data_IF_554882627447
#
_entry.id   IF_554882627447
#
_cell.length_a   1.000
_cell.length_b   1.000
_cell.length_c   1.000
_cell.angle_alpha   90.00
_cell.angle_beta   90.00
_cell.angle_gamma   90.00
#
_symmetry.space_group_name_H-M   'P 1'
#
loop_
_entity.id
_entity.type
_entity.pdbx_description
1 polymer ?
#
# COMPACT_ATOMS: atom_id res chain seq x y z
N UNK A 1 23.31 98.71 -29.29
CA UNK A 1 22.32 99.55 -29.70
C UNK A 1 21.04 98.38 -29.42
N UNK A 2 20.09 99.45 -28.53
CA UNK A 2 18.58 98.70 -27.93
C UNK A 2 18.63 97.47 -27.26
N UNK A 3 18.70 97.95 -25.92
CA UNK A 3 17.54 96.75 -24.76
C UNK A 3 15.80 96.05 -25.82
N UNK A 4 15.52 95.10 -24.91
CA UNK A 4 14.57 95.05 -24.94
C UNK A 4 14.44 93.22 -24.70
N UNK A 5 13.93 92.76 -23.20
CA UNK A 5 12.97 92.53 -22.03
C UNK A 5 11.77 91.55 -22.98
N UNK A 6 11.88 90.47 -21.62
CA UNK A 6 10.21 89.52 -21.60
C UNK A 6 10.84 88.51 -22.53
N UNK A 7 10.11 86.94 -22.60
CA UNK A 7 9.92 86.56 -21.08
C UNK A 7 9.43 85.15 -21.39
N UNK A 8 9.25 84.67 -20.46
CA UNK A 8 8.54 83.30 -20.01
C UNK A 8 8.78 81.93 -21.28
N UNK A 9 8.77 80.65 -20.42
CA UNK A 9 8.55 79.35 -20.45
C UNK A 9 9.17 78.18 -20.94
N UNK A 10 8.84 77.45 -19.75
CA UNK A 10 9.13 75.55 -19.32
C UNK A 10 10.53 74.93 -20.47
N UNK A 11 11.16 74.45 -19.50
CA UNK A 11 11.28 73.53 -19.04
C UNK A 11 11.39 72.26 -19.99
N UNK A 12 12.91 71.21 -19.50
CA UNK A 12 13.13 70.05 -18.89
C UNK A 12 14.18 69.43 -19.02
N UNK A 13 14.47 68.46 -18.08
CA UNK A 13 15.60 67.54 -18.59
C UNK A 13 16.98 67.80 -17.97
N UNK A 14 17.23 67.76 -16.37
CA UNK A 14 18.86 67.20 -15.77
C UNK A 14 17.87 66.39 -14.99
N UNK A 15 17.43 64.75 -15.28
CA UNK A 15 17.39 63.72 -14.82
C UNK A 15 18.72 63.40 -13.25
N UNK A 16 18.23 63.21 -12.22
CA UNK A 16 18.99 62.84 -11.21
C UNK A 16 19.46 61.22 -11.71
N UNK A 17 21.18 61.13 -12.06
CA UNK A 17 20.89 59.54 -10.99
C UNK A 17 20.85 59.16 -9.89
N UNK A 18 19.56 58.81 -9.43
CA UNK A 18 19.67 58.37 -8.07
C UNK A 18 19.27 56.54 -8.41
N UNK A 19 20.56 55.93 -7.99
CA UNK A 19 20.15 54.43 -8.38
C UNK A 19 18.88 53.45 -7.83
N UNK A 20 18.50 52.72 -8.78
CA UNK A 20 17.71 51.51 -8.44
C UNK A 20 18.31 50.81 -7.11
N UNK A 21 18.33 50.86 -6.07
CA UNK A 21 18.55 49.84 -4.82
C UNK A 21 17.52 48.64 -5.21
N UNK A 22 18.11 47.69 -5.14
CA UNK A 22 16.51 46.29 -5.26
C UNK A 22 15.68 46.26 -3.88
N UNK A 23 14.47 47.05 -3.80
CA UNK A 23 13.85 46.52 -2.87
C UNK A 23 13.55 45.28 -2.78
N UNK A 24 13.76 44.87 -1.36
CA UNK A 24 13.54 43.40 -0.94
C UNK A 24 12.15 43.16 -1.08
N UNK A 25 11.09 42.38 -1.28
CA UNK A 25 9.84 42.42 -1.65
C UNK A 25 8.96 42.05 -0.40
N UNK A 26 9.61 42.00 0.87
CA UNK A 26 9.41 41.89 2.22
C UNK A 26 9.62 42.99 2.79
N UNK A 27 9.93 44.33 2.32
CA UNK A 27 9.87 45.89 2.60
C UNK A 27 8.53 45.70 2.91
N UNK A 28 7.81 45.52 3.32
CA UNK A 28 6.63 46.23 3.67
C UNK A 28 6.74 47.06 5.53
N UNK A 29 5.94 48.33 4.69
CA UNK A 29 6.75 49.43 6.08
C UNK A 29 6.43 49.12 7.18
N UNK A 30 7.62 48.94 7.98
CA UNK A 30 8.23 48.94 9.68
C UNK A 30 7.11 49.53 10.58
N UNK A 31 6.50 50.22 10.16
CA UNK A 31 5.28 51.40 11.25
C UNK A 31 3.85 50.98 10.48
N UNK A 32 3.61 49.77 10.36
CA UNK A 32 2.07 49.00 9.96
C UNK A 32 1.97 47.92 10.82
N UNK A 33 3.01 47.15 11.40
CA UNK A 33 2.92 46.16 11.95
C UNK A 33 3.73 46.39 13.22
N UNK A 34 2.56 46.89 14.56
CA UNK A 34 3.35 46.35 15.80
C UNK A 34 3.81 45.29 16.03
N UNK A 35 5.02 45.49 17.09
CA UNK A 35 5.89 44.39 17.15
C UNK A 35 6.26 43.63 16.46
N UNK A 36 7.12 43.66 15.46
CA UNK A 36 7.53 43.03 14.52
C UNK A 36 7.48 41.10 14.80
N UNK A 37 6.13 40.79 14.28
CA UNK A 37 6.31 39.44 14.22
C UNK A 37 7.57 38.67 13.98
N UNK A 38 8.16 37.72 14.28
CA UNK A 38 9.46 37.01 14.37
C UNK A 38 9.43 35.31 14.01
N UNK A 39 9.35 35.17 13.32
CA UNK A 39 9.04 33.39 12.80
C UNK A 39 10.37 32.88 12.53
N UNK A 40 10.85 31.87 13.57
CA UNK A 40 12.20 30.99 13.47
C UNK A 40 11.80 29.64 13.21
N UNK A 41 12.26 28.71 12.49
CA UNK A 41 12.39 27.35 12.30
C UNK A 41 12.92 26.54 13.29
N UNK A 42 12.21 25.32 13.57
CA UNK A 42 12.97 23.87 14.90
C UNK A 42 13.02 23.34 14.61
N UNK A 43 14.07 22.70 14.25
CA UNK A 43 14.12 20.78 14.17
C UNK A 43 14.64 20.38 15.65
N UNK A 44 13.34 19.48 15.75
CA UNK A 44 13.60 18.32 17.21
C UNK A 44 14.21 17.02 16.59
N UNK A 45 15.26 16.85 17.23
CA UNK A 45 15.86 15.46 16.84
C UNK A 45 14.66 14.49 17.71
N UNK A 46 14.74 13.12 17.64
CA UNK A 46 13.26 12.03 17.94
C UNK A 46 13.71 12.03 19.23
N UNK A 47 14.54 12.16 19.88
CA UNK A 47 14.66 11.67 21.43
C UNK A 47 14.31 13.29 22.28
N UNK A 48 13.78 14.16 21.64
CA UNK A 48 13.29 15.17 22.23
C UNK A 48 11.52 15.44 22.09
N UNK A 49 11.06 14.82 21.22
CA UNK A 49 9.41 14.46 21.31
C UNK A 49 9.08 13.38 21.68
N UNK A 50 9.78 12.00 20.88
CA UNK A 50 9.36 10.67 20.96
C UNK A 50 9.87 10.07 22.25
N UNK A 51 8.54 9.13 22.59
CA UNK A 51 8.80 8.42 24.32
C UNK A 51 8.88 7.47 23.94
N UNK A 52 8.86 6.72 22.79
CA UNK A 52 8.39 4.99 21.99
C UNK A 52 7.62 5.13 20.96
N UNK A 53 7.59 3.85 20.33
CA UNK A 53 6.68 3.82 19.21
C UNK A 53 6.22 2.49 19.12
N UNK A 54 5.73 1.85 18.13
CA UNK A 54 5.31 0.63 17.69
C UNK A 54 4.75 0.24 16.35
N UNK A 55 4.84 -0.48 16.41
CA UNK A 55 4.20 -0.94 14.70
C UNK A 55 3.40 -2.00 15.12
N UNK A 56 2.47 -2.23 14.15
CA UNK A 56 1.51 -3.15 14.33
C UNK A 56 1.21 -4.18 13.06
N UNK A 57 1.69 -5.17 12.96
CA UNK A 57 0.72 -5.83 11.42
C UNK A 57 -0.80 -6.09 12.16
N UNK A 58 -1.19 -6.71 10.81
CA UNK A 58 -2.36 -7.43 10.95
C UNK A 58 -3.54 -6.58 11.06
N UNK A 59 -3.29 -5.37 10.77
CA UNK A 59 -4.94 -4.61 10.61
C UNK A 59 -5.13 -4.64 9.10
N UNK A 60 -5.10 -5.29 8.15
CA UNK A 60 -5.43 -5.78 6.83
C UNK A 60 -4.32 -7.48 6.76
N UNK A 61 -4.87 -8.04 5.84
CA UNK A 61 -4.26 -9.49 5.18
C UNK A 61 -3.81 -9.59 3.55
N UNK A 62 -3.30 -10.05 3.19
CA UNK A 62 -3.62 -10.98 1.68
C UNK A 62 -4.89 -10.82 1.37
N UNK A 63 -5.48 -11.43 2.39
CA UNK A 63 -7.07 -12.26 1.85
C UNK A 63 -7.99 -10.74 1.93
N UNK A 64 -7.98 -9.53 1.99
CA UNK A 64 -8.50 -8.58 2.09
C UNK A 64 -8.50 -7.56 0.60
N UNK A 65 -7.32 -7.92 -0.13
CA UNK A 65 -6.82 -7.65 -1.72
C UNK A 65 -8.07 -8.03 -2.44
N UNK A 66 -8.31 -7.17 -3.21
CA UNK A 66 -9.27 -7.04 -4.59
C UNK A 66 -8.30 -7.69 -6.15
N UNK A 67 -6.79 -8.49 -5.37
CA UNK A 67 -6.34 -9.15 -6.53
C UNK A 67 -5.84 -10.43 -5.91
N UNK A 68 -5.26 -11.48 -6.93
CA UNK A 68 -4.29 -12.42 -6.55
C UNK A 68 -2.66 -11.80 -7.18
N UNK A 69 -1.96 -12.78 -6.54
CA UNK A 69 -0.90 -12.67 -6.56
C UNK A 69 0.31 -14.05 -6.84
N UNK A 70 0.72 -14.52 -7.86
CA UNK A 70 2.16 -15.01 -7.79
C UNK A 70 3.98 -14.50 -7.50
N UNK A 71 4.26 -15.25 -7.15
CA UNK A 71 5.25 -14.56 -6.59
C UNK A 71 6.88 -15.79 -6.51
N UNK A 72 7.77 -16.28 -7.20
CA UNK A 72 9.27 -17.19 -7.05
C UNK A 72 10.50 -16.17 -6.60
N UNK A 73 10.73 -16.29 -6.03
CA UNK A 73 12.07 -15.50 -5.24
C UNK A 73 12.59 -14.58 -5.59
N UNK A 74 11.04 -13.36 -5.62
CA UNK A 74 11.16 -11.77 -5.89
C UNK A 74 11.66 -11.18 -5.10
N UNK A 75 12.90 -10.37 -5.85
CA UNK A 75 13.80 -9.26 -5.22
C UNK A 75 14.34 -10.41 -3.76
N UNK A 76 14.90 -11.86 -4.46
CA UNK A 76 15.13 -12.70 -3.16
C UNK A 76 14.75 -12.46 -2.31
N UNK A 77 13.36 -12.42 -1.56
CA UNK A 77 12.54 -12.30 -0.34
C UNK A 77 11.39 -13.29 -0.77
N UNK A 78 10.25 -12.27 -1.48
CA UNK A 78 9.03 -12.74 -1.63
C UNK A 78 8.95 -13.60 -2.30
N UNK A 79 8.11 -14.99 -1.53
CA UNK A 79 7.09 -16.32 -2.41
C UNK A 79 5.57 -16.09 -2.65
N UNK A 80 5.05 -16.27 -3.26
CA UNK A 80 3.48 -16.13 -3.47
C UNK A 80 2.80 -17.10 -3.97
N UNK A 81 2.11 -17.98 -3.63
CA UNK A 81 1.22 -18.78 -4.63
C UNK A 81 -0.22 -18.41 -4.58
N UNK A 82 -1.19 -18.91 -5.42
CA UNK A 82 -2.62 -18.43 -5.26
C UNK A 82 -3.53 -19.80 -4.89
N UNK A 83 -3.92 -20.00 -3.92
CA UNK A 83 -4.53 -21.35 -3.59
C UNK A 83 -5.99 -21.02 -4.40
N UNK A 84 -6.53 -21.59 -4.89
CA UNK A 84 -7.80 -22.18 -5.92
C UNK A 84 -8.85 -23.71 -4.88
N UNK A 85 -9.75 -23.34 -4.89
CA UNK A 85 -10.68 -24.30 -4.60
C UNK A 85 -11.67 -24.61 -5.73
N UNK A 86 -12.37 -25.47 -6.28
CA UNK A 86 -13.01 -25.87 -7.51
C UNK A 86 -14.34 -26.11 -6.71
N UNK A 87 -15.41 -25.75 -7.28
CA UNK A 87 -17.22 -26.30 -7.16
C UNK A 87 -16.97 -27.85 -8.14
N UNK A 88 -17.76 -28.64 -7.90
CA UNK A 88 -18.53 -29.40 -8.20
C UNK A 88 -19.05 -29.45 -8.76
N UNK A 89 -18.58 -30.33 -10.42
CA UNK A 89 -19.23 -30.06 -11.57
C UNK A 89 -20.35 -30.76 -12.07
N UNK A 90 -21.33 -30.25 -11.27
CA UNK A 90 -22.59 -30.99 -11.70
C UNK A 90 -23.40 -31.17 -12.99
N UNK A 91 -23.44 -29.98 -13.40
CA UNK A 91 -24.10 -29.67 -14.78
C UNK A 91 -22.84 -29.24 -15.39
N UNK A 92 -23.67 -29.41 -17.18
CA UNK A 92 -22.70 -28.68 -18.11
C UNK A 92 -23.54 -27.58 -18.97
N UNK A 93 -22.92 -26.47 -19.16
CA UNK A 93 -23.17 -25.41 -19.68
C UNK A 93 -23.38 -24.97 -21.26
N UNK A 94 -23.87 -25.07 -22.61
CA UNK A 94 -23.28 -24.94 -23.95
C UNK A 94 -24.12 -24.04 -24.48
N UNK A 95 -23.48 -23.60 -25.41
CA UNK A 95 -24.46 -22.70 -26.27
C UNK A 95 -25.70 -23.25 -27.50
N UNK A 96 -26.65 -23.21 -27.79
CA UNK A 96 -27.61 -23.67 -28.66
C UNK A 96 -27.35 -22.97 -30.43
N UNK A 97 -27.50 -23.46 -30.84
CA UNK A 97 -27.80 -22.99 -32.93
C UNK A 97 -28.31 -21.51 -32.52
N UNK A 98 -29.29 -21.14 -31.85
CA UNK A 98 -29.81 -19.77 -31.24
C UNK A 98 -29.03 -18.84 -30.80
N UNK A 99 -27.92 -19.38 -30.13
CA UNK A 99 -26.91 -18.51 -29.11
C UNK A 99 -27.22 -18.76 -28.03
N UNK A 100 -28.10 -19.30 -27.23
CA UNK A 100 -28.90 -19.41 -26.13
C UNK A 100 -27.95 -20.31 -25.16
N UNK A 101 -27.49 -20.27 -23.95
CA UNK A 101 -27.16 -20.75 -22.96
C UNK A 101 -27.77 -21.77 -22.33
N UNK A 102 -28.02 -23.00 -22.54
CA UNK A 102 -28.48 -23.72 -22.33
C UNK A 102 -27.73 -24.82 -21.41
N UNK A 103 -28.95 -26.01 -20.10
CA UNK A 103 -27.84 -26.34 -19.06
C UNK A 103 -28.08 -27.75 -18.94
N UNK A 104 -27.43 -28.81 -19.17
CA UNK A 104 -27.52 -30.30 -19.23
C UNK A 104 -26.50 -30.88 -17.88
N UNK A 105 -27.21 -32.68 -18.36
CA UNK A 105 -26.00 -33.13 -17.19
C UNK A 105 -24.71 -33.35 -18.16
N UNK A 106 -23.93 -33.90 -17.73
CA UNK A 106 -22.36 -33.89 -17.81
C UNK A 106 -22.66 -35.56 -18.53
N UNK A 107 -21.50 -36.25 -19.46
CA UNK A 107 -21.44 -37.19 -20.18
C UNK A 107 -20.45 -37.45 -19.92
N UNK A 108 -19.50 -37.00 -20.13
CA UNK A 108 -17.94 -37.21 -20.15
C UNK A 108 -17.18 -35.57 -19.58
N UNK A 109 -16.01 -36.38 -19.58
CA UNK A 109 -14.86 -34.60 -18.81
C UNK A 109 -13.72 -35.10 -20.00
N UNK A 110 -13.72 -34.63 -21.01
CA UNK A 110 -12.26 -34.30 -21.78
C UNK A 110 -10.85 -33.82 -21.73
N UNK A 111 -11.10 -32.70 -20.60
CA UNK A 111 -10.06 -32.04 -19.80
C UNK A 111 -10.30 -30.59 -18.71
N UNK A 112 -9.38 -29.82 -18.70
CA UNK A 112 -9.46 -28.90 -18.32
C UNK A 112 -9.08 -27.55 -18.75
N UNK A 113 -9.30 -25.74 -18.49
CA UNK A 113 -8.18 -24.93 -18.52
C UNK A 113 -8.21 -24.30 -17.03
N UNK A 114 -7.63 -24.11 -16.54
CA UNK A 114 -7.38 -22.59 -15.62
C UNK A 114 -7.13 -21.43 -16.36
N UNK A 115 -7.71 -20.07 -16.32
CA UNK A 115 -7.88 -19.05 -16.88
C UNK A 115 -7.35 -17.93 -15.75
N UNK A 116 -6.25 -17.72 -16.21
CA UNK A 116 -5.91 -15.97 -14.85
C UNK A 116 -5.74 -14.69 -16.04
N UNK A 117 -6.78 -13.43 -15.37
CA UNK A 117 -7.17 -11.99 -16.19
C UNK A 117 -5.97 -11.56 -15.25
N UNK A 118 -4.79 -11.45 -16.09
CA UNK A 118 -3.37 -10.92 -15.48
C UNK A 118 -3.61 -9.16 -15.66
N UNK A 119 -3.14 -8.89 -14.30
CA UNK A 119 -3.13 -7.49 -14.01
C UNK A 119 -2.13 -6.68 -15.18
N UNK A 120 -2.27 -6.41 -16.22
CA UNK A 120 -0.99 -5.60 -17.50
C UNK A 120 -0.52 -4.56 -16.65
N UNK A 121 -1.10 -3.43 -15.73
CA UNK A 121 -1.30 -2.25 -14.73
C UNK A 121 0.54 -2.57 -14.30
N UNK A 122 0.70 -4.24 -13.57
CA UNK A 122 1.78 -3.97 -12.55
C UNK A 122 3.01 -4.51 -13.39
N UNK A 123 2.92 -4.48 -14.79
CA UNK A 123 3.91 -4.57 -15.89
C UNK A 123 4.98 -5.91 -15.67
N UNK A 124 4.89 -7.15 -15.50
CA UNK A 124 5.67 -8.09 -15.23
C UNK A 124 6.94 -7.65 -16.88
N UNK A 125 8.29 -8.37 -16.54
CA UNK A 125 8.83 -8.03 -17.62
C UNK A 125 9.52 -9.34 -18.11
N UNK A 126 9.39 -9.78 -19.15
CA UNK A 126 9.53 -10.92 -19.93
C UNK A 126 8.47 -11.70 -19.85
N UNK A 127 9.03 -13.47 -20.24
CA UNK A 127 8.21 -14.48 -20.19
C UNK A 127 8.33 -15.29 -18.88
N UNK A 128 7.26 -15.29 -18.64
CA UNK A 128 6.84 -16.27 -16.93
C UNK A 128 6.35 -16.87 -17.07
N UNK A 129 7.01 -18.17 -16.84
CA UNK A 129 6.69 -19.56 -16.44
C UNK A 129 5.56 -19.54 -15.42
N UNK A 130 4.41 -19.97 -15.76
CA UNK A 130 3.38 -20.36 -14.87
C UNK A 130 2.77 -21.86 -14.13
N UNK A 131 2.72 -22.36 -13.35
CA UNK A 131 2.09 -23.93 -12.96
C UNK A 131 1.05 -24.22 -12.32
N UNK A 132 0.18 -24.86 -12.35
CA UNK A 132 -0.50 -25.56 -11.67
C UNK A 132 -0.23 -26.74 -10.89
N UNK A 133 -0.53 -26.48 -10.00
CA UNK A 133 0.16 -28.25 -8.65
C UNK A 133 -1.09 -28.13 -8.02
N UNK A 134 -1.61 -29.64 -7.83
CA UNK A 134 -2.72 -30.44 -7.10
C UNK A 134 -2.46 -29.87 -5.49
N UNK A 135 -3.83 -29.97 -4.90
CA UNK A 135 -3.31 -29.79 -3.68
C UNK A 135 -3.76 -30.74 -2.67
N UNK A 136 -2.83 -31.53 -1.65
CA UNK A 136 -3.53 -32.52 -1.10
C UNK A 136 -3.81 -32.08 0.11
N UNK A 137 -3.90 -31.41 0.95
CA UNK A 137 -4.34 -31.06 2.18
C UNK A 137 -5.65 -29.60 1.96
N UNK A 138 -6.31 -30.21 2.91
CA UNK A 138 -7.24 -28.73 3.15
C UNK A 138 -6.50 -27.24 4.15
N UNK A 139 -7.78 -26.42 3.35
CA UNK A 139 -7.29 -24.97 3.80
C UNK A 139 -8.39 -24.55 4.06
N UNK A 140 -8.40 -23.02 4.71
CA UNK A 140 -9.23 -22.18 4.84
C UNK A 140 -9.18 -21.19 4.55
N UNK A 141 -10.30 -20.63 3.85
CA UNK A 141 -10.35 -19.43 2.64
C UNK A 141 -9.44 -18.03 3.92
N UNK A 142 -10.27 -18.32 5.07
CA UNK A 142 -10.02 -16.69 5.81
C UNK A 142 -9.30 -16.45 6.75
N UNK A 143 -8.48 -18.20 6.84
CA UNK A 143 -7.66 -18.00 7.21
C UNK A 143 -6.20 -18.77 7.29
N UNK A 144 -6.01 -18.91 5.69
CA UNK A 144 -5.26 -19.76 5.24
C UNK A 144 -3.98 -18.74 5.01
N UNK A 145 -2.80 -19.30 5.41
CA UNK A 145 -1.40 -18.22 5.45
C UNK A 145 -0.35 -18.64 4.81
N UNK A 146 1.15 -18.77 4.71
CA UNK A 146 2.36 -19.05 4.05
C UNK A 146 2.56 -20.27 5.14
N UNK A 147 2.50 -20.08 6.94
CA UNK A 147 2.45 -21.15 7.36
C UNK A 147 1.56 -22.14 8.09
N UNK A 148 0.29 -21.54 7.91
CA UNK A 148 -0.58 -22.19 8.50
C UNK A 148 -1.96 -22.69 7.55
N UNK A 149 -2.83 -23.34 7.30
CA UNK A 149 -3.59 -24.51 6.43
C UNK A 149 -4.81 -24.07 6.89
N UNK A 150 -5.22 -23.37 8.02
CA UNK A 150 -6.36 -23.25 8.67
C UNK A 150 -5.83 -22.62 10.23
N UNK A 151 -6.47 -21.68 10.70
CA UNK A 151 -6.42 -21.25 12.29
C UNK A 151 -7.46 -20.63 12.34
N UNK A 152 -8.64 -21.91 12.89
CA UNK A 152 -10.34 -21.72 12.62
C UNK A 152 -10.59 -22.58 14.48
N UNK A 153 -11.22 -21.94 14.87
CA UNK A 153 -12.18 -22.21 16.21
C UNK A 153 -11.10 -22.90 17.11
N UNK A 154 -9.87 -22.42 17.38
CA UNK A 154 -8.74 -22.46 18.50
C UNK A 154 -8.07 -23.43 18.02
N UNK A 155 -7.97 -24.12 16.55
CA UNK A 155 -7.14 -25.02 16.39
C UNK A 155 -6.28 -24.59 14.89
N UNK A 156 -5.42 -24.34 15.13
CA UNK A 156 -4.27 -24.06 14.06
C UNK A 156 -3.33 -25.48 13.92
N UNK A 157 -3.09 -25.24 12.40
CA UNK A 157 -2.67 -26.20 11.80
C UNK A 157 -1.51 -26.09 10.93
N UNK A 158 -0.45 -26.09 10.70
CA UNK A 158 0.49 -26.14 9.60
C UNK A 158 0.45 -26.39 8.45
N UNK A 159 0.44 -25.88 7.21
CA UNK A 159 1.26 -26.89 6.14
C UNK A 159 2.28 -27.64 6.34
N UNK A 160 2.06 -29.10 5.99
CA UNK A 160 3.30 -29.80 6.06
C UNK A 160 4.45 -28.80 5.55
N UNK A 161 3.97 -28.95 4.44
CA UNK A 161 5.58 -27.29 3.51
C UNK A 161 4.87 -25.97 3.29
N UNK A 162 5.62 -25.04 3.76
CA UNK A 162 5.03 -24.02 3.64
C UNK A 162 4.23 -23.33 2.33
N UNK A 163 3.25 -22.51 2.24
CA UNK A 163 2.49 -21.89 1.10
C UNK A 163 1.71 -23.41 0.53
N UNK A 164 1.71 -24.61 0.77
CA UNK A 164 1.03 -25.59 0.19
C UNK A 164 2.52 -25.97 -0.90
N UNK A 165 3.44 -25.73 -0.79
CA UNK A 165 4.20 -25.66 -2.08
C UNK A 165 4.79 -27.23 -3.05
N UNK A 166 4.91 -27.96 -1.99
CA UNK A 166 5.49 -29.54 -2.69
C UNK A 166 4.29 -30.73 -2.41
N UNK A 167 3.54 -30.77 -2.01
CA UNK A 167 2.64 -31.66 -1.38
C UNK A 167 1.57 -32.36 -3.35
N UNK A 168 1.91 -31.56 -4.28
CA UNK A 168 1.22 -32.34 -5.23
C UNK A 168 1.81 -32.32 -6.69
N UNK A 169 1.58 -33.19 -7.46
CA UNK A 169 1.74 -33.16 -9.25
C UNK A 169 1.56 -31.60 -9.75
N UNK A 170 2.42 -31.30 -10.54
CA UNK A 170 2.21 -30.17 -11.88
C UNK A 170 0.71 -31.02 -12.78
N UNK A 171 -0.64 -30.12 -12.64
CA UNK A 171 -1.56 -30.74 -13.61
C UNK A 171 -1.30 -29.58 -15.11
N UNK A 172 -1.17 -28.79 -15.03
CA UNK A 172 -0.40 -28.35 -16.23
C UNK A 172 0.64 -27.03 -15.90
N UNK A 173 0.80 -26.13 -16.91
CA UNK A 173 2.26 -25.15 -17.34
C UNK A 173 1.57 -24.74 -18.46
N UNK A 174 1.66 -23.09 -18.20
CA UNK A 174 1.93 -22.48 -19.32
C UNK A 174 2.92 -21.16 -19.71
N UNK A 175 3.59 -20.21 -20.54
CA UNK A 175 4.15 -19.10 -20.23
C UNK A 175 3.20 -17.87 -21.02
N UNK A 176 3.04 -17.08 -19.57
CA UNK A 176 2.89 -15.56 -20.27
C UNK A 176 3.99 -14.78 -20.41
N UNK A 177 3.51 -14.37 -22.16
CA UNK A 177 4.42 -13.45 -23.15
C UNK A 177 4.32 -11.97 -23.00
N UNK A 178 2.69 -11.75 -23.36
CA UNK A 178 1.85 -10.54 -23.02
C UNK A 178 0.51 -10.82 -23.10
N UNK A 179 -0.11 -9.47 -22.98
CA UNK A 179 -1.76 -9.83 -23.03
C UNK A 179 -2.35 -9.89 -21.34
N UNK A 180 -3.59 -9.45 -21.23
CA UNK A 180 -4.37 -9.61 -20.32
C UNK A 180 -4.86 -10.74 -19.81
N UNK A 181 -4.59 -11.72 -20.20
CA UNK A 181 -5.02 -13.66 -20.16
C UNK A 181 -4.10 -14.62 -20.48
N UNK A 182 -3.93 -15.28 -19.71
CA UNK A 182 -3.07 -16.46 -19.57
C UNK A 182 -4.14 -17.85 -19.48
N UNK A 183 -4.34 -19.03 -20.27
CA UNK A 183 -5.04 -20.06 -20.74
C UNK A 183 -3.96 -20.87 -20.26
N UNK A 184 -3.93 -22.01 -18.87
CA UNK A 184 -3.75 -22.90 -18.56
C UNK A 184 -4.01 -24.45 -18.99
N UNK A 185 -3.68 -25.05 -19.98
CA UNK A 185 -4.33 -26.26 -20.35
C UNK A 185 -3.90 -27.39 -19.43
N UNK A 186 -4.98 -28.11 -19.00
CA UNK A 186 -5.19 -29.48 -18.05
C UNK A 186 -5.47 -30.44 -18.00
N UNK A 187 -4.59 -31.37 -18.81
CA UNK A 187 -5.25 -32.55 -19.57
C UNK A 187 -6.39 -33.55 -18.92
N UNK A 188 -6.65 -34.06 -19.49
CA UNK A 188 -7.71 -35.39 -18.76
C UNK A 188 -7.61 -36.27 -17.96
N UNK A 189 -6.02 -36.62 -17.47
CA UNK A 189 -6.04 -37.52 -16.60
C UNK A 189 -6.11 -37.09 -15.29
N UNK A 190 -5.17 -35.91 -15.67
CA UNK A 190 -4.91 -34.86 -14.44
C UNK A 190 -6.21 -33.95 -13.99
N UNK A 191 -6.64 -33.76 -15.02
CA UNK A 191 -8.28 -32.98 -14.75
C UNK A 191 -8.90 -34.11 -13.72
N UNK A 192 -9.02 -35.38 -14.33
CA UNK A 192 -9.82 -36.57 -13.49
C UNK A 192 -9.36 -36.63 -11.60
N UNK A 193 -8.17 -35.57 -11.37
CA UNK A 193 -8.22 -35.79 -9.77
C UNK A 193 -9.12 -35.31 -9.33
N UNK A 194 -9.54 -33.62 -10.10
CA UNK A 194 -10.71 -32.79 -9.04
C UNK A 194 -12.02 -33.43 -9.86
N UNK A 195 -12.45 -34.40 -10.66
CA UNK A 195 -13.83 -34.94 -10.75
C UNK A 195 -14.08 -36.32 -9.61
N UNK A 196 -13.05 -36.45 -8.93
CA UNK A 196 -13.73 -37.69 -7.85
C UNK A 196 -14.45 -36.76 -6.69
N UNK A 197 -15.51 -36.99 -6.54
CA UNK A 197 -16.66 -36.81 -5.38
C UNK A 197 -16.13 -37.21 -4.37
N UNK A 198 -15.23 -38.16 -3.94
CA UNK A 198 -14.73 -38.72 -2.69
C UNK A 198 -13.81 -38.57 -2.75
N UNK A 199 -12.94 -37.42 -3.53
CA UNK A 199 -11.27 -37.01 -3.06
C UNK A 199 -11.95 -36.05 -2.18
N UNK A 200 -10.65 -35.92 -1.01
CA UNK A 200 -10.98 -34.87 -0.06
C UNK A 200 -10.69 -33.70 -0.67
N UNK A 201 -10.02 -33.25 -1.12
CA UNK A 201 -9.29 -31.87 -1.48
C UNK A 201 -9.42 -31.64 -3.24
N UNK A 202 -10.51 -30.29 -3.62
CA UNK A 202 -10.70 -30.10 -5.04
C UNK A 202 -10.12 -28.74 -5.31
N UNK A 203 -9.28 -28.78 -6.37
CA UNK A 203 -8.65 -27.32 -6.13
C UNK A 203 -6.92 -27.50 -6.06
N UNK A 204 -6.41 -26.10 -6.05
CA UNK A 204 -4.88 -26.76 -6.01
C UNK A 204 -4.32 -25.33 -6.31
N UNK A 205 -2.62 -25.14 -6.53
CA UNK A 205 -2.35 -23.61 -5.94
C UNK A 205 -1.68 -23.03 -7.47
N UNK A 206 -1.66 -21.69 -7.81
CA UNK A 206 -0.88 -21.17 -9.04
C UNK A 206 0.53 -20.97 -8.52
N UNK A 207 1.90 -20.98 -9.20
CA UNK A 207 3.09 -20.61 -8.53
C UNK A 207 3.49 -20.18 -9.76
N UNK A 208 4.69 -19.61 -9.83
CA UNK A 208 5.48 -18.90 -10.64
C UNK A 208 6.82 -20.08 -10.65
N UNK A 209 7.25 -20.73 -11.80
CA UNK A 209 8.70 -21.39 -12.10
C UNK A 209 9.72 -20.37 -12.15
N UNK A 210 9.44 -19.21 -12.87
CA UNK A 210 10.73 -18.05 -13.53
C UNK A 210 11.04 -17.59 -11.99
N UNK A 211 12.44 -17.40 -12.01
CA UNK A 211 12.57 -17.20 -10.47
C UNK A 211 13.04 -15.92 -10.77
N UNK A 212 12.73 -15.30 -9.33
CA UNK A 212 12.71 -13.57 -10.05
C UNK A 212 11.81 -12.90 -10.53
N UNK A 213 10.68 -13.13 -10.24
CA UNK A 213 9.27 -12.69 -11.12
C UNK A 213 8.26 -12.66 -10.17
N UNK A 214 7.10 -12.15 -11.11
CA UNK A 214 6.28 -11.69 -9.50
C UNK A 214 5.17 -11.01 -11.18
N UNK A 215 3.09 -11.71 -10.44
CA UNK A 215 2.52 -11.72 -11.31
C UNK A 215 1.28 -11.38 -10.26
N UNK A 216 0.45 -10.24 -11.02
CA UNK A 216 -0.26 -9.84 -10.24
C UNK A 216 -1.95 -9.96 -11.05
N UNK A 217 -3.32 -11.02 -10.94
CA UNK A 217 -4.03 -11.13 -11.41
C UNK A 217 -4.92 -10.60 -10.37
N UNK A 218 -6.56 -10.13 -11.75
CA UNK A 218 -7.49 -9.99 -10.96
C UNK A 218 -8.52 -11.00 -10.94
N UNK A 219 -8.00 -12.11 -11.56
CA UNK A 219 -9.30 -13.00 -11.75
C UNK A 219 -8.86 -14.41 -11.82
N UNK A 220 -8.96 -15.89 -11.30
CA UNK A 220 -8.31 -16.94 -11.76
C UNK A 220 -10.37 -17.89 -11.67
N UNK A 221 -10.05 -18.12 -12.92
CA UNK A 221 -11.12 -18.91 -13.72
C UNK A 221 -10.85 -20.07 -13.83
N UNK A 222 -12.22 -21.72 -14.19
CA UNK A 222 -11.37 -22.44 -13.71
C UNK A 222 -12.72 -23.36 -14.65
N UNK A 223 -12.73 -24.26 -16.06
CA UNK A 223 -13.62 -25.01 -16.68
C UNK A 223 -13.27 -25.90 -16.93
N UNK A 224 -14.46 -27.09 -16.58
CA UNK A 224 -14.08 -28.67 -17.37
C UNK A 224 -14.48 -28.71 -18.92
N UNK A 225 -13.55 -28.96 -19.76
CA UNK A 225 -14.61 -29.39 -20.96
C UNK A 225 -15.21 -30.92 -21.27
N UNK A 226 -16.32 -30.62 -21.09
CA UNK A 226 -17.14 -31.84 -20.89
C UNK A 226 -18.12 -32.16 -21.74
N UNK A 227 -18.36 -33.59 -22.39
CA UNK A 227 -19.78 -33.47 -23.51
C UNK A 227 -20.96 -33.76 -22.89
N UNK A 228 -21.98 -32.93 -22.89
CA UNK A 228 -23.24 -32.86 -22.74
C UNK A 228 -24.13 -34.22 -23.44
N UNK A 229 -24.63 -34.78 -22.23
CA UNK A 229 -25.50 -35.65 -22.50
C UNK A 229 -26.87 -35.65 -23.59
N UNK A 230 -27.75 -34.55 -23.84
CA UNK A 230 -28.33 -34.18 -24.59
C UNK A 230 -27.61 -33.66 -26.13
N UNK A 231 -26.84 -32.56 -25.81
CA UNK A 231 -25.69 -32.28 -27.02
C UNK A 231 -24.34 -32.73 -26.83
N UNK A 232 -24.03 -33.43 -27.60
CA UNK A 232 -22.70 -34.64 -27.76
C UNK A 232 -21.68 -33.38 -28.94
N UNK A 233 -22.30 -32.61 -29.66
CA UNK A 233 -21.14 -32.16 -30.35
C UNK A 233 -21.43 -31.11 -30.16
N UNK A 234 -21.62 -30.46 -28.68
CA UNK A 234 -21.69 -28.62 -28.75
C UNK A 234 -20.43 -28.42 -27.81
N UNK A 235 -20.13 -27.86 -27.63
CA UNK A 235 -18.59 -27.50 -26.77
C UNK A 235 -19.30 -26.75 -25.77
N UNK A 236 -19.66 -27.97 -24.34
CA UNK A 236 -19.85 -27.70 -23.41
C UNK A 236 -18.22 -27.25 -22.33
N UNK A 237 -19.16 -26.57 -21.55
CA UNK A 237 -18.21 -26.26 -20.58
C UNK A 237 -18.86 -26.51 -18.70
N UNK A 238 -18.30 -26.81 -17.67
CA UNK A 238 -18.46 -27.22 -16.43
C UNK A 238 -17.51 -26.65 -15.18
N UNK A 239 -17.96 -26.41 -14.34
CA UNK A 239 -17.03 -25.95 -12.97
C UNK A 239 -17.09 -24.80 -12.64
N UNK A 240 -16.17 -24.17 -12.19
CA UNK A 240 -15.39 -22.98 -11.75
C UNK A 240 -14.97 -23.16 -10.71
N UNK A 241 -14.07 -21.39 -9.86
CA UNK A 241 -13.83 -21.35 -9.02
C UNK A 241 -14.63 -20.95 -7.76
N UNK A 242 -14.53 -21.62 -6.77
CA UNK A 242 -15.76 -21.69 -5.71
C UNK A 242 -14.81 -20.99 -4.38
N UNK A 243 -13.71 -20.68 -4.14
CA UNK A 243 -12.56 -20.28 -3.31
C UNK A 243 -11.23 -19.61 -3.71
N UNK A 244 -10.72 -19.03 -3.95
CA UNK A 244 -9.42 -18.24 -4.40
C UNK A 244 -8.90 -17.41 -2.85
N UNK A 245 -7.54 -17.89 -2.97
CA UNK A 245 -6.48 -16.79 -1.36
C UNK A 245 -5.53 -16.53 -1.59
N UNK A 246 -4.72 -15.64 -2.08
CA UNK A 246 -3.32 -15.85 -2.55
C UNK A 246 -2.43 -15.51 -0.54
N UNK A 247 -1.25 -16.74 -0.78
CA UNK A 247 -0.83 -16.54 0.44
C UNK A 247 0.61 -16.20 -0.29
N UNK A 248 1.39 -15.45 0.58
CA UNK A 248 2.38 -15.01 0.72
C UNK A 248 3.69 -15.49 2.23
N UNK A 249 5.28 -15.41 1.76
CA UNK A 249 6.02 -15.50 2.77
C UNK A 249 5.84 -14.21 3.72
N UNK A 250 6.01 -14.57 5.13
CA UNK A 250 5.70 -13.51 6.22
C UNK A 250 7.28 -12.59 6.07
N UNK A 251 6.80 -11.35 6.05
CA UNK A 251 7.94 -10.06 6.46
C UNK A 251 8.09 -10.49 7.38
N UNK A 252 9.83 -11.53 7.17
CA UNK A 252 10.78 -11.40 8.26
C UNK A 252 11.73 -10.30 9.01
N UNK A 253 11.85 -9.36 7.68
CA UNK A 253 12.38 -8.56 8.13
C UNK A 253 12.87 -7.93 9.15
N UNK A 254 13.39 -8.07 10.12
CA UNK A 254 13.36 -7.17 11.45
C UNK A 254 13.20 -5.74 11.68
N UNK A 255 12.39 -5.01 11.90
CA UNK A 255 12.53 -3.83 12.36
C UNK A 255 13.44 -3.67 13.15
N UNK A 256 14.59 -2.36 12.43
CA UNK A 256 15.25 -1.68 14.15
C UNK A 256 14.18 -1.00 14.69
N UNK A 257 14.82 -0.22 16.03
CA UNK A 257 13.97 0.35 16.95
C UNK A 257 13.38 2.02 16.09
N UNK A 258 14.24 2.36 15.11
CA UNK A 258 14.55 3.66 14.75
C UNK A 258 13.15 3.18 13.15
N UNK A 259 13.16 1.89 13.01
CA UNK A 259 12.09 1.96 11.22
C UNK A 259 10.90 1.34 11.36
N UNK A 260 10.02 2.21 11.08
CA UNK A 260 8.36 2.27 11.12
C UNK A 260 8.14 1.67 9.98
N UNK A 261 6.99 0.77 9.94
CA UNK A 261 5.97 0.23 9.15
C UNK A 261 4.56 0.83 8.64
N UNK A 262 4.80 1.59 7.62
CA UNK A 262 3.23 2.04 7.36
C UNK A 262 2.59 1.90 6.26
N UNK A 263 1.59 1.11 6.19
CA UNK A 263 -0.10 0.76 4.88
C UNK A 263 0.67 -0.54 4.20
N UNK A 264 0.99 -1.00 3.09
CA UNK A 264 1.57 -2.20 2.59
C UNK A 264 0.16 -3.00 2.66
N UNK A 265 0.27 -4.56 2.53
CA UNK A 265 -0.41 -5.27 2.44
C UNK A 265 0.79 -6.61 2.87
N UNK A 266 0.17 -7.31 3.93
CA UNK A 266 -0.60 -7.17 4.98
C UNK A 266 -0.16 -5.47 5.51
N UNK A 267 -1.62 -4.67 6.00
CA UNK A 267 -1.30 -3.60 6.36
C UNK A 267 -0.74 -3.41 7.57
N UNK A 268 0.35 -2.53 7.23
CA UNK A 268 0.89 -2.03 8.75
C UNK A 268 0.34 -0.45 9.44
N UNK A 269 0.62 -0.34 10.50
CA UNK A 269 0.06 1.06 11.19
C UNK A 269 1.24 1.25 12.48
N UNK A 270 1.99 2.08 12.31
CA UNK A 270 3.17 2.91 13.64
C UNK A 270 2.36 4.08 14.55
N UNK A 271 2.36 3.35 15.48
CA UNK A 271 1.96 4.52 16.50
C UNK A 271 3.04 5.25 17.17
N UNK A 272 3.23 6.26 17.23
CA UNK A 272 4.16 7.31 17.92
C UNK A 272 3.76 7.92 19.28
N UNK A 273 4.51 7.62 20.57
CA UNK A 273 3.92 8.06 21.63
C UNK A 273 5.00 9.54 22.13
N UNK A 274 4.52 10.81 21.68
CA UNK A 274 5.15 11.89 21.99
C UNK A 274 4.81 12.05 23.51
N UNK A 275 5.86 12.99 24.15
CA UNK A 275 5.85 13.44 25.16
C UNK A 275 5.17 14.79 24.98
N UNK A 276 4.44 15.53 26.13
CA UNK A 276 4.07 16.81 26.56
C UNK A 276 4.96 17.75 26.02
N UNK A 277 4.67 18.57 24.76
CA UNK A 277 5.69 19.44 24.52
C UNK A 277 5.71 20.45 25.03
N UNK A 278 4.39 21.11 25.88
CA UNK A 278 4.26 22.36 26.88
C UNK A 278 5.59 22.62 27.59
N UNK A 279 6.13 22.58 27.95
CA UNK A 279 7.24 22.62 29.01
C UNK A 279 8.70 22.71 28.12
N UNK A 280 8.02 22.43 26.62
CA UNK A 280 10.00 22.21 25.84
C UNK A 280 10.40 23.95 25.77
N UNK A 281 11.32 24.05 25.84
CA UNK A 281 12.02 25.16 25.56
C UNK A 281 13.33 24.98 24.45
N UNK A 282 13.12 25.81 23.29
CA UNK A 282 13.86 26.14 22.62
C UNK A 282 14.65 27.04 22.06
N UNK A 283 15.82 26.73 21.68
CA UNK A 283 17.18 28.12 21.23
C UNK A 283 15.77 29.05 19.73
N UNK A 284 16.09 30.18 19.40
CA UNK A 284 15.57 31.07 18.90
C UNK A 284 17.09 30.95 17.80
N UNK A 285 16.45 30.75 16.51
CA UNK A 285 17.97 30.65 15.36
C UNK A 285 18.28 31.97 15.10
N UNK A 286 18.64 32.92 16.01
CA UNK A 286 18.63 34.30 15.34
C UNK A 286 20.03 34.72 15.62
N UNK A 287 21.31 33.83 15.96
CA UNK A 287 22.47 33.88 16.07
C UNK A 287 22.71 35.00 17.73
N UNK A 288 21.79 35.04 18.08
CA UNK A 288 22.04 36.18 19.34
C UNK A 288 21.89 34.64 20.73
N UNK A 289 23.48 34.39 20.82
CA UNK A 289 23.17 33.51 22.17
C UNK A 289 22.57 33.78 23.22
N UNK A 290 21.59 33.23 23.30
CA UNK A 290 20.68 32.80 24.61
C UNK A 290 19.36 33.15 24.81
N UNK A 291 18.76 33.58 23.83
CA UNK A 291 17.33 33.56 23.28
C UNK A 291 16.47 32.21 23.17
N UNK A 292 15.91 31.52 24.04
CA UNK A 292 15.01 30.43 24.59
C UNK A 292 13.72 30.63 24.74
N UNK A 293 12.41 30.24 23.99
CA UNK A 293 11.25 30.14 24.14
C UNK A 293 10.69 28.66 24.31
N UNK A 294 9.67 28.88 25.35
CA UNK A 294 8.49 28.25 25.61
C UNK A 294 8.00 27.48 24.37
N UNK A 295 7.61 26.61 24.01
CA UNK A 295 6.83 25.80 22.66
C UNK A 295 5.31 26.53 23.35
N UNK A 296 4.71 26.64 24.63
CA UNK A 296 3.35 27.17 25.37
C UNK A 296 3.27 28.66 24.30
N UNK A 297 4.18 29.11 24.59
CA UNK A 297 4.20 31.04 23.75
C UNK A 297 4.29 31.01 22.63
N UNK A 298 4.44 30.14 21.78
CA UNK A 298 4.78 30.48 20.26
C UNK A 298 3.45 29.96 19.50
N UNK A 299 2.97 31.08 18.60
CA UNK A 299 2.56 30.22 17.70
C UNK A 299 2.90 29.08 16.79
N UNK A 300 2.18 27.80 16.99
CA UNK A 300 3.10 27.08 15.79
C UNK A 300 1.98 27.13 14.28
N UNK A 301 2.79 27.84 13.55
CA UNK A 301 2.16 28.32 11.84
C UNK A 301 2.16 26.44 11.15
N UNK A 302 3.63 25.84 11.41
CA UNK A 302 3.78 25.04 10.54
C UNK A 302 4.11 23.76 11.40
N UNK A 303 4.16 22.33 11.56
CA UNK A 303 4.85 21.43 11.89
C UNK A 303 4.60 20.35 10.87
N UNK A 304 5.78 20.01 11.02
CA UNK A 304 5.82 18.09 9.84
C UNK A 304 6.76 17.26 10.95
N UNK A 305 6.25 15.79 10.82
CA UNK A 305 7.34 14.78 11.25
C UNK A 305 8.09 14.47 10.04
N UNK A 306 9.33 14.36 9.78
CA UNK A 306 9.93 14.10 8.82
C UNK A 306 10.43 12.80 8.83
N UNK A 307 10.39 11.92 7.95
CA UNK A 307 10.58 10.92 7.56
C UNK A 307 11.87 10.57 6.35
N UNK A 308 11.86 9.54 6.62
CA UNK A 308 13.32 8.47 5.23
C UNK A 308 12.57 7.55 4.74
N UNK A 309 12.16 7.42 3.83
CA UNK A 309 11.82 5.81 3.16
C UNK A 309 12.92 5.03 3.30
N UNK A 310 12.97 3.98 3.28
CA UNK A 310 14.09 2.80 3.50
C UNK A 310 13.44 2.48 1.79
N UNK A 311 14.49 1.34 1.39
CA UNK A 311 14.89 0.62 0.40
C UNK A 311 13.48 -0.85 0.70
N UNK A 312 12.33 -0.90 -0.20
CA UNK A 312 11.83 -1.70 0.26
C UNK A 312 12.89 -3.52 -1.09
N UNK A 313 12.24 -4.36 -0.66
CA UNK A 313 12.80 -5.38 -1.46
C UNK A 313 11.58 -6.08 -2.45
N UNK A 314 11.09 -6.88 -2.11
CA UNK A 314 9.70 -8.13 -2.51
C UNK A 314 8.62 -7.37 -3.00
N UNK A 315 8.18 -6.67 -1.15
CA UNK A 315 7.02 -6.07 -1.60
C UNK A 315 7.14 -4.36 -2.12
N UNK A 316 7.63 -4.14 -3.39
CA UNK A 316 7.09 -3.33 -3.85
C UNK A 316 6.37 -2.24 -3.65
N UNK A 317 6.33 -1.17 -3.62
CA UNK A 317 5.45 0.36 -4.25
C UNK A 317 4.92 0.37 -5.22
N UNK A 318 3.75 -0.44 -6.05
CA UNK A 318 3.14 0.04 -6.77
C UNK A 318 2.47 0.91 -7.27
N UNK A 319 1.71 1.41 -6.32
CA UNK A 319 1.03 2.72 -6.53
C UNK A 319 1.90 3.95 -5.49
N UNK A 320 1.87 5.34 -6.33
CA UNK A 320 2.02 5.72 -5.23
C UNK A 320 1.16 6.15 -3.99
N UNK A 321 2.49 6.41 -2.86
CA UNK A 321 1.78 6.33 -1.63
C UNK A 321 1.95 7.50 -0.75
N UNK A 322 0.64 8.19 0.21
CA UNK A 322 1.07 9.71 0.73
C UNK A 322 0.91 8.86 2.43
N UNK A 323 1.65 9.38 2.94
CA UNK A 323 1.67 8.94 4.36
C UNK A 323 1.09 10.05 4.74
N UNK A 324 0.29 9.63 6.08
CA UNK A 324 -1.23 10.18 7.03
C UNK A 324 -1.00 10.29 8.31
N UNK A 325 -1.16 11.14 8.92
CA UNK A 325 -0.88 11.81 10.24
C UNK A 325 -2.06 11.38 10.83
N UNK A 326 -2.59 10.62 12.03
CA UNK A 326 -3.76 10.73 12.35
C UNK A 326 -3.59 10.94 14.00
N UNK A 327 -4.53 11.89 14.75
CA UNK A 327 -4.45 11.12 16.22
C UNK A 327 -5.09 10.26 16.35
N UNK A 328 -4.43 10.12 17.44
CA UNK A 328 -5.11 8.47 18.03
C UNK A 328 -5.95 8.76 19.34
N UNK A 329 -7.39 8.61 19.13
CA UNK A 329 -8.06 8.78 20.44
C UNK A 329 -8.23 7.91 21.16
N UNK A 330 -7.72 7.84 22.31
CA UNK A 330 -8.00 7.22 23.35
C UNK A 330 -8.83 7.55 23.91
N UNK A 331 -9.58 5.78 24.48
CA UNK A 331 -10.48 5.38 25.43
C UNK A 331 -10.58 4.28 26.48
N UNK A 332 -11.24 4.88 27.36
CA UNK A 332 -10.64 3.69 29.10
C UNK A 332 -11.49 2.43 28.29
N UNK A 333 -10.24 1.31 28.32
CA UNK A 333 -9.98 -0.16 27.97
C UNK A 333 -10.27 -0.30 26.39
N UNK A 334 -10.00 0.26 25.92
CA UNK A 334 -9.88 0.47 23.97
C UNK A 334 -8.52 0.29 24.00
N UNK A 335 -8.22 -1.17 23.39
CA UNK A 335 -6.58 -1.07 23.22
C UNK A 335 -6.37 -0.34 21.71
N UNK A 336 -4.86 0.39 21.96
CA UNK A 336 -4.46 1.26 21.07
C UNK A 336 -4.37 0.70 19.22
N UNK A 337 -4.77 -0.53 19.17
CA UNK A 337 -4.91 -1.09 17.68
C UNK A 337 -6.37 -0.88 17.34
N UNK A 338 -6.85 -0.93 18.28
CA UNK A 338 -8.57 -0.43 17.72
C UNK A 338 -8.59 0.89 18.40
N UNK A 339 -8.52 1.34 19.06
CA UNK A 339 -8.20 2.72 18.97
C UNK A 339 -8.85 4.15 17.67
N UNK A 340 -10.18 4.47 17.90
CA UNK A 340 -10.22 5.44 17.11
C UNK A 340 -9.37 6.56 16.49
N UNK A 341 -9.46 6.69 14.88
CA UNK A 341 -8.23 7.44 14.87
C UNK A 341 -9.06 8.67 14.13
N UNK A 342 -8.14 10.23 14.34
CA UNK A 342 -8.90 11.22 13.58
C UNK A 342 -9.01 11.36 12.27
N UNK A 343 -9.99 12.25 11.44
CA UNK A 343 -9.25 12.94 10.18
C UNK A 343 -7.91 12.99 9.84
N UNK A 344 -7.02 13.20 9.01
CA UNK A 344 -6.12 13.09 8.42
C UNK A 344 -5.43 14.60 9.20
N UNK A 345 -4.49 14.72 9.94
CA UNK A 345 -3.95 16.22 10.07
C UNK A 345 -3.24 16.74 8.94
N UNK A 346 -3.85 17.89 8.87
CA UNK A 346 -3.00 18.73 7.76
C UNK A 346 -3.75 18.69 6.53
N UNK A 347 -3.13 19.32 5.44
CA UNK A 347 -3.49 18.95 3.43
C UNK A 347 -2.44 18.10 3.41
N UNK A 348 -2.88 16.84 2.64
CA UNK A 348 -1.99 15.57 2.11
C UNK A 348 -0.49 16.28 1.29
N UNK A 349 0.30 15.38 1.44
CA UNK A 349 1.62 16.13 0.99
C UNK A 349 2.14 15.14 0.10
N UNK A 350 2.83 15.47 -0.86
CA UNK A 350 3.47 15.11 -2.16
C UNK A 350 3.38 13.54 -1.92
N UNK A 351 3.34 12.41 -3.04
CA UNK A 351 3.30 10.93 -2.89
C UNK A 351 4.52 10.63 -2.86
N UNK A 352 4.80 9.66 -2.30
CA UNK A 352 5.85 8.91 -2.46
C UNK A 352 5.66 7.79 -3.65
N UNK A 353 6.16 8.34 -4.91
CA UNK A 353 6.46 7.30 -5.72
C UNK A 353 7.78 5.70 -5.63
N UNK A 354 7.25 4.63 -5.99
CA UNK A 354 8.92 3.22 -5.81
C UNK A 354 9.81 3.93 -6.39
N UNK A 355 10.15 5.19 -6.88
CA UNK A 355 11.87 5.80 -6.79
C UNK A 355 12.26 6.43 -5.77
N UNK A 356 11.10 6.84 -4.82
CA UNK A 356 11.82 7.02 -3.66
C UNK A 356 11.78 5.71 -2.15
N UNK A 357 11.35 4.85 -3.01
CA UNK A 357 12.01 3.47 -1.87
C UNK A 357 13.07 2.96 -2.66
N UNK A 358 13.79 3.21 -3.28
CA UNK A 358 15.35 2.99 -3.75
C UNK A 358 16.51 3.35 -3.09
N UNK A 359 17.79 2.22 -3.45
CA UNK A 359 18.66 2.77 -2.85
C UNK A 359 19.84 3.48 -3.72
N UNK A 360 18.97 3.79 -5.38
CA UNK A 360 19.95 4.50 -6.19
C UNK A 360 19.07 5.94 -6.59
N UNK A 361 19.31 6.78 -5.75
CA UNK A 361 18.98 8.34 -6.30
C UNK A 361 19.43 8.76 -4.71
N UNK A 362 19.10 10.25 -4.84
CA UNK A 362 18.65 11.52 -3.66
C UNK A 362 17.97 11.10 -2.69
N UNK A 363 18.07 10.70 -0.73
CA UNK A 363 17.28 10.16 -0.12
C UNK A 363 16.30 11.35 -0.47
N UNK A 364 15.16 11.12 -0.73
CA UNK A 364 14.08 11.91 -0.77
C UNK A 364 13.49 11.78 0.74
N UNK A 365 12.89 12.90 0.74
CA UNK A 365 12.01 12.95 2.27
C UNK A 365 10.46 13.42 2.61
N UNK A 366 9.92 12.45 2.88
CA UNK A 366 8.75 12.25 3.29
C UNK A 366 8.57 13.78 5.06
N UNK A 367 7.52 14.32 4.01
CA UNK A 367 6.98 15.28 4.99
C UNK A 367 5.46 14.71 5.73
N UNK A 368 5.14 14.71 6.84
CA UNK A 368 3.64 14.55 7.52
C UNK A 368 3.64 15.99 8.18
N UNK A 369 2.27 16.22 8.02
CA UNK A 369 2.25 17.40 8.85
C UNK A 369 0.97 17.57 9.54
N UNK A 370 1.68 17.57 10.88
CA UNK A 370 1.26 17.32 12.17
C UNK A 370 0.80 18.71 12.98
N UNK A 371 0.58 19.99 11.84
CA UNK A 371 0.48 20.74 12.98
C UNK A 371 -0.26 21.13 13.73
N UNK A 372 -2.16 20.73 13.56
CA UNK A 372 -3.06 20.60 14.45
C UNK A 372 -3.06 19.51 15.84
N UNK A 373 -2.10 18.83 15.80
CA UNK A 373 -1.49 17.42 16.88
C UNK A 373 -0.63 18.33 17.54
N UNK A 374 0.54 18.70 16.80
CA UNK A 374 1.37 19.95 17.81
C UNK A 374 1.11 20.65 18.69
N UNK A 375 0.25 21.61 17.63
CA UNK A 375 -0.58 23.07 18.60
C UNK A 375 -1.25 21.92 19.90
N UNK A 376 -2.45 21.19 19.51
CA UNK A 376 -3.00 20.58 20.98
C UNK A 376 -2.26 19.71 22.03
N UNK A 377 -0.97 19.31 21.24
CA UNK A 377 -0.02 18.57 22.21
C UNK A 377 0.64 19.39 23.19
N UNK A 378 0.82 21.03 23.21
CA UNK A 378 1.60 22.03 23.15
C UNK A 378 0.98 23.22 24.30
N UNK A 379 -0.49 23.11 23.43
CA UNK A 379 -1.68 23.43 24.26
C UNK A 379 -3.18 23.10 24.20
N UNK A 380 -3.44 21.98 25.14
CA UNK A 380 -4.21 21.07 25.44
C UNK A 380 -5.36 21.98 25.77
N UNK A 381 -6.66 21.64 25.34
CA UNK A 381 -7.74 22.35 25.75
C UNK A 381 -8.75 22.12 27.40
N UNK A 382 -8.98 22.78 27.89
CA UNK A 382 -8.74 23.08 29.62
C UNK A 382 -9.53 21.41 30.01
N UNK A 383 -10.34 21.06 29.44
CA UNK A 383 -10.95 19.67 29.99
C UNK A 383 -10.58 18.96 29.62
N UNK A 384 -9.69 18.69 28.05
CA UNK A 384 -8.99 17.58 27.43
C UNK A 384 -7.66 17.13 27.96
N UNK A 385 -7.19 16.04 28.21
CA UNK A 385 -5.70 15.46 27.93
C UNK A 385 -5.11 15.95 26.55
N UNK A 386 -3.56 15.77 26.71
CA UNK A 386 -3.01 16.55 25.47
C UNK A 386 -2.78 14.98 24.69
N UNK A 387 -2.88 15.48 23.13
CA UNK A 387 -2.75 14.49 22.38
C UNK A 387 -1.33 13.91 22.52
N UNK A 388 -1.55 12.54 22.70
CA UNK A 388 -0.04 12.01 23.25
C UNK A 388 0.33 10.85 21.93
N UNK A 389 -0.54 10.39 21.36
CA UNK A 389 -0.34 9.19 20.13
C UNK A 389 -0.57 9.99 19.00
N UNK A 390 0.52 9.68 18.21
CA UNK A 390 0.01 9.72 16.43
C UNK A 390 -0.04 8.46 16.17
N UNK A 391 -0.56 8.09 15.31
CA UNK A 391 -1.23 7.55 13.85
C UNK A 391 -0.31 7.10 12.42
N UNK A 392 1.04 6.80 12.12
CA UNK A 392 1.22 6.93 10.78
C UNK A 392 0.28 6.35 9.97
N UNK A 393 -0.40 5.89 8.94
CA UNK A 393 -1.20 5.73 7.67
C UNK A 393 -0.71 5.52 6.52
N UNK A 394 -0.76 4.80 5.67
CA UNK A 394 -0.44 5.67 4.30
C UNK A 394 -1.77 5.11 3.14
N UNK A 395 -1.84 5.59 2.41
CA UNK A 395 -3.36 6.15 1.87
C UNK A 395 -2.50 5.88 -0.35
N UNK A 396 -3.48 4.79 -0.79
CA UNK A 396 -2.41 5.05 -2.46
C UNK A 396 -3.32 5.79 -2.81
N UNK A 397 -2.87 6.10 -4.31
CA UNK A 397 -3.53 6.90 -4.90
C UNK A 397 -4.21 6.33 -6.28
#
# INVERSE_FOLDING_TARGET
>A
MRRIWLGLGLAAVAGALVGCGDEDPVSVGSDLLGEGFRTFEVVLDTETFLQGDTTYDRLGSLNDVAFYLAAADFAGEMNAHTLFRLNEPTTATYEDEDGNTQTDSIASFGGARLTLVIDTLSEPVGPIAVEVLALTESWDRGTATWELRYDTAGVAEPWTQPGGTTTGAVLGTATWESGDTLVIPIDSADAAVWQDSLGAYRGGLVRLATPDTRLRFESVSFEFDVVAAEAPEAEATAGGVRAAVPVATPDTIPLSPEELRVGGVPAWRSLLHFRSLAELSVPCDDGTGGCTVALSDVTVNLASLILTPLPVGGRRIEQPVRLVGRAVLEGPSVPLTRSPLSNPLGRMTDSLTAAAFTTTGEPVVARVPITDYIRRNIDPPEDGPPLLWLALTAEAE
#
